data_IF_786869618148
#
_entry.id   IF_786869618148
#
_cell.length_a   1.000
_cell.length_b   1.000
_cell.length_c   1.000
_cell.angle_alpha   90.00
_cell.angle_beta   90.00
_cell.angle_gamma   90.00
#
_symmetry.space_group_name_H-M   'P 1'
#
loop_
_entity.id
_entity.type
_entity.pdbx_description
1 polymer ?
#
# COMPACT_ATOMS: atom_id res chain seq x y z
N UNK A 1 17.47 37.46 55.26
CA UNK A 1 17.51 36.89 54.34
C UNK A 1 17.13 35.77 53.62
N UNK A 2 16.06 34.93 54.40
CA UNK A 2 15.06 34.14 54.03
C UNK A 2 14.36 34.55 52.70
N UNK A 3 13.62 35.60 52.46
CA UNK A 3 12.70 36.13 51.43
C UNK A 3 13.32 36.27 50.01
N UNK A 4 14.84 36.59 50.19
CA UNK A 4 15.65 36.54 48.60
C UNK A 4 15.35 35.25 47.74
N UNK A 5 16.22 34.17 48.60
CA UNK A 5 15.87 33.02 48.56
C UNK A 5 14.81 32.36 48.07
N UNK A 6 13.86 32.38 48.32
CA UNK A 6 12.73 31.96 47.86
C UNK A 6 11.92 32.69 46.86
N UNK A 7 12.28 33.78 46.70
CA UNK A 7 11.96 34.65 45.45
C UNK A 7 12.55 34.07 44.37
N UNK A 8 14.13 34.01 44.17
CA UNK A 8 14.65 33.30 43.25
C UNK A 8 14.48 31.92 43.12
N UNK A 9 14.09 31.36 44.35
CA UNK A 9 13.64 29.72 44.08
C UNK A 9 12.64 29.62 43.44
N UNK A 10 11.37 30.50 43.46
CA UNK A 10 10.09 30.30 42.86
C UNK A 10 10.35 30.94 41.32
N UNK A 11 10.71 32.02 40.72
CA UNK A 11 11.58 32.31 39.35
C UNK A 11 11.86 30.99 38.63
N UNK A 12 12.97 30.44 39.30
CA UNK A 12 13.74 29.36 38.48
C UNK A 12 12.56 27.97 38.61
N UNK A 13 11.35 27.88 39.65
CA UNK A 13 10.90 26.67 39.41
C UNK A 13 9.78 27.04 38.32
N UNK A 14 9.33 28.04 38.46
CA UNK A 14 8.50 28.65 37.17
C UNK A 14 9.27 28.42 35.96
N UNK A 15 10.40 28.93 35.54
CA UNK A 15 11.13 28.76 34.35
C UNK A 15 11.19 27.29 34.35
N UNK A 16 11.70 26.48 34.86
CA UNK A 16 11.42 25.13 34.65
C UNK A 16 9.96 24.95 34.18
N UNK A 17 8.83 24.99 34.99
CA UNK A 17 7.83 24.64 34.54
C UNK A 17 7.07 25.10 32.96
N UNK A 18 7.68 26.59 32.82
CA UNK A 18 7.23 26.77 31.61
C UNK A 18 8.00 26.07 30.53
N UNK A 19 9.89 25.82 30.45
CA UNK A 19 10.38 25.26 29.87
C UNK A 19 9.60 23.46 29.33
N UNK A 20 9.32 22.65 30.53
CA UNK A 20 8.87 21.79 30.59
C UNK A 20 7.30 21.13 29.50
N UNK A 21 6.58 22.44 29.77
CA UNK A 21 5.41 22.78 29.41
C UNK A 21 6.02 22.70 27.86
N UNK A 22 6.45 23.68 27.20
CA UNK A 22 6.98 23.35 25.95
C UNK A 22 7.46 23.06 25.40
N UNK A 23 8.75 22.20 26.08
CA UNK A 23 9.12 21.10 25.58
C UNK A 23 7.59 19.73 25.11
N UNK A 24 6.98 19.72 26.17
CA UNK A 24 5.90 18.71 26.29
C UNK A 24 5.00 19.07 25.12
N UNK A 25 4.34 20.40 24.78
CA UNK A 25 3.97 20.58 23.51
C UNK A 25 4.41 20.42 22.53
N UNK A 26 5.74 21.09 22.25
CA UNK A 26 6.15 20.86 20.70
C UNK A 26 6.68 19.17 20.55
N UNK A 27 6.59 18.14 21.39
CA UNK A 27 6.87 16.56 20.89
C UNK A 27 5.79 16.00 21.20
N UNK A 28 4.55 16.02 20.93
CA UNK A 28 3.66 15.26 20.31
C UNK A 28 3.85 14.82 19.29
N UNK A 29 4.73 14.01 19.43
CA UNK A 29 4.98 12.60 17.92
C UNK A 29 3.90 11.53 19.18
N UNK A 30 3.07 11.41 18.10
CA UNK A 30 2.26 9.59 18.38
C UNK A 30 3.42 8.55 18.09
N UNK A 31 4.26 7.92 19.24
CA UNK A 31 4.69 6.74 18.73
C UNK A 31 3.56 5.73 18.25
N UNK A 32 3.94 4.96 16.74
CA UNK A 32 4.06 3.86 16.76
C UNK A 32 4.91 4.36 14.95
N UNK A 33 5.71 4.52 15.31
CA UNK A 33 6.77 4.97 14.16
C UNK A 33 7.55 3.83 13.78
N UNK A 34 7.39 2.56 12.95
CA UNK A 34 8.31 1.14 12.69
C UNK A 34 9.06 1.44 11.54
N UNK A 35 10.27 0.81 12.07
CA UNK A 35 11.66 0.77 11.48
C UNK A 35 11.70 -0.46 11.10
N UNK A 36 12.02 -0.42 9.50
CA UNK A 36 12.52 -1.85 8.81
C UNK A 36 13.51 -2.19 9.03
N UNK A 37 14.07 -3.51 9.45
CA UNK A 37 15.29 -3.98 9.81
C UNK A 37 16.49 -4.27 8.78
N UNK A 38 15.72 -4.21 7.55
CA UNK A 38 16.26 -4.42 6.37
C UNK A 38 16.64 -3.00 5.44
N UNK A 39 15.76 -2.33 5.68
CA UNK A 39 16.28 -0.77 4.65
C UNK A 39 16.79 -0.07 5.78
N UNK A 40 16.11 0.50 7.07
CA UNK A 40 16.71 1.52 7.85
C UNK A 40 15.60 2.80 7.57
N UNK A 41 14.59 2.39 7.28
CA UNK A 41 13.74 3.92 6.92
C UNK A 41 12.16 3.84 7.62
N UNK A 42 12.37 5.12 8.51
CA UNK A 42 10.98 4.90 9.53
C UNK A 42 9.77 5.07 8.69
N UNK A 43 8.54 4.35 8.72
CA UNK A 43 7.26 5.16 8.67
C UNK A 43 6.60 5.67 9.64
N UNK A 44 6.54 6.81 10.13
CA UNK A 44 5.92 7.44 11.21
C UNK A 44 4.96 8.56 10.39
N UNK A 45 3.71 9.28 10.76
CA UNK A 45 2.35 10.18 10.27
C UNK A 45 3.19 10.85 8.85
N UNK A 46 2.17 10.36 8.52
CA UNK A 46 1.67 11.12 7.26
C UNK A 46 0.34 10.29 6.68
N UNK A 47 -0.56 10.35 7.32
CA UNK A 47 -1.98 9.72 6.44
C UNK A 47 -2.12 10.49 4.65
N UNK A 48 -2.58 9.84 4.07
CA UNK A 48 -2.80 9.97 2.34
C UNK A 48 -3.32 11.54 2.72
N UNK A 49 -2.79 12.42 2.00
CA UNK A 49 -2.81 13.79 1.56
C UNK A 49 -4.08 13.96 0.77
N UNK A 50 -4.96 14.61 1.25
CA UNK A 50 -6.53 14.99 0.67
C UNK A 50 -6.41 15.74 -1.14
N UNK A 51 -6.16 14.88 -1.76
CA UNK A 51 -5.63 15.07 -3.30
C UNK A 51 -6.34 16.05 -3.47
N UNK A 52 -5.61 17.84 -4.00
CA UNK A 52 -6.16 18.68 -4.62
C UNK A 52 -7.13 17.99 -5.71
N UNK A 53 -8.40 18.57 -6.13
CA UNK A 53 -9.55 18.35 -6.91
C UNK A 53 -8.86 18.61 -8.91
N UNK A 54 -7.60 19.28 -8.69
CA UNK A 54 -7.15 19.57 -10.21
C UNK A 54 -5.87 18.74 -9.99
N UNK A 55 -6.19 17.76 -9.74
CA UNK A 55 -4.84 16.81 -9.90
C UNK A 55 -5.56 15.51 -10.81
N UNK A 56 -7.42 15.65 -10.92
CA UNK A 56 -7.88 14.39 -11.64
C UNK A 56 -8.05 14.41 -12.77
N UNK A 57 -7.65 15.27 -13.39
CA UNK A 57 -7.61 15.41 -14.74
C UNK A 57 -6.72 15.00 -15.37
N UNK A 58 -5.70 14.60 -15.29
CA UNK A 58 -3.95 14.16 -16.37
C UNK A 58 -3.45 13.11 -15.73
N UNK A 59 -3.19 12.54 -14.90
CA UNK A 59 -2.57 11.41 -14.59
C UNK A 59 -2.86 10.07 -15.78
N UNK A 60 -2.08 10.08 -16.96
CA UNK A 60 -1.79 9.28 -18.03
C UNK A 60 -1.98 7.75 -17.76
N UNK A 61 -2.89 6.96 -18.07
CA UNK A 61 -2.85 5.43 -18.08
C UNK A 61 -1.66 4.49 -18.36
N UNK A 62 -0.24 5.46 -18.80
CA UNK A 62 0.69 5.18 -19.60
C UNK A 62 1.46 4.08 -18.71
N UNK A 63 1.60 4.12 -17.55
CA UNK A 63 2.07 2.56 -16.29
C UNK A 63 1.23 1.63 -16.54
N UNK A 64 0.22 1.34 -16.54
CA UNK A 64 -0.54 0.10 -16.36
C UNK A 64 -0.68 -0.34 -17.74
N UNK A 65 -0.90 0.22 -19.04
CA UNK A 65 -1.23 -0.60 -20.08
C UNK A 65 0.39 -0.85 -21.13
N UNK A 66 1.22 -2.05 -20.76
CA UNK A 66 2.44 -2.30 -21.64
C UNK A 66 2.74 -3.74 -21.60
N UNK A 67 3.80 -4.06 -21.86
CA UNK A 67 4.43 -5.14 -22.30
C UNK A 67 4.64 -5.91 -20.89
N UNK A 68 5.36 -7.11 -20.98
CA UNK A 68 6.04 -8.00 -19.55
C UNK A 68 7.79 -7.03 -19.80
N UNK A 69 7.62 -6.80 -18.34
CA UNK A 69 9.49 -6.65 -18.05
C UNK A 69 10.03 -7.33 -17.56
N UNK A 70 9.35 -8.37 -17.14
CA UNK A 70 10.19 -9.36 -16.05
C UNK A 70 11.06 -10.12 -17.12
N UNK A 71 11.95 -10.95 -16.98
CA UNK A 71 12.68 -11.69 -17.47
C UNK A 71 12.10 -13.26 -17.54
N UNK A 72 12.74 -14.70 -17.97
CA UNK A 72 12.16 -15.42 -17.55
C UNK A 72 12.61 -15.71 -16.42
N UNK A 73 12.09 -17.11 -15.72
CA UNK A 73 12.46 -17.72 -14.21
C UNK A 73 12.78 -19.03 -14.67
N UNK A 74 13.81 -19.52 -14.41
CA UNK A 74 14.20 -21.10 -14.94
C UNK A 74 13.88 -22.16 -14.00
N UNK A 75 13.92 -21.70 -12.27
CA UNK A 75 13.61 -22.52 -11.57
C UNK A 75 12.92 -23.03 -11.16
N UNK A 76 12.41 -24.29 -11.44
CA UNK A 76 10.61 -24.89 -11.67
C UNK A 76 10.56 -24.81 -10.07
N UNK A 77 10.95 -25.36 -9.26
CA UNK A 77 10.34 -24.72 -7.74
C UNK A 77 9.98 -23.71 -7.18
N UNK A 78 10.79 -22.52 -7.52
CA UNK A 78 11.13 -20.65 -7.05
C UNK A 78 9.27 -20.85 -8.01
N UNK A 79 9.48 -20.84 -9.32
CA UNK A 79 8.27 -20.78 -9.87
C UNK A 79 6.91 -21.19 -9.39
N UNK A 80 7.03 -22.42 -9.03
CA UNK A 80 5.56 -23.11 -7.96
C UNK A 80 5.04 -22.43 -6.88
N UNK A 81 7.05 -21.97 -6.35
CA UNK A 81 6.25 -21.09 -4.73
C UNK A 81 5.52 -19.64 -5.09
N UNK A 82 6.16 -19.00 -6.15
CA UNK A 82 6.09 -17.67 -6.46
C UNK A 82 4.14 -17.65 -6.85
N UNK A 83 3.84 -18.83 -7.86
CA UNK A 83 2.65 -18.90 -8.38
C UNK A 83 1.52 -19.14 -7.25
N UNK A 84 1.88 -20.36 -6.31
CA UNK A 84 0.80 -20.59 -5.07
C UNK A 84 0.67 -19.17 -4.43
N UNK A 85 1.94 -18.53 -3.86
CA UNK A 85 2.10 -17.19 -3.22
C UNK A 85 1.06 -16.24 -3.54
N UNK A 86 1.00 -16.24 -4.77
CA UNK A 86 0.76 -15.03 -5.67
C UNK A 86 -0.88 -14.98 -5.78
N UNK A 87 -1.37 -16.31 -6.01
CA UNK A 87 -2.70 -17.23 -6.42
C UNK A 87 -3.58 -16.39 -4.72
N UNK A 88 -2.51 -17.28 -3.70
CA UNK A 88 -3.52 -16.38 -2.79
C UNK A 88 -3.62 -15.26 -2.10
N UNK A 89 -2.50 -14.31 -2.42
CA UNK A 89 -2.88 -12.76 -2.56
C UNK A 89 -3.96 -12.04 -3.26
N UNK A 90 -3.87 -12.83 -4.44
CA UNK A 90 -5.15 -12.29 -5.40
C UNK A 90 -6.48 -12.85 -4.93
N UNK A 91 -6.42 -14.48 -4.40
CA UNK A 91 -7.68 -14.94 -3.95
C UNK A 91 -8.33 -14.24 -2.43
N UNK A 92 -7.15 -14.00 -1.90
CA UNK A 92 -7.34 -12.85 -0.75
C UNK A 92 -8.49 -11.70 -0.86
N UNK A 93 -7.29 -10.94 -1.87
CA UNK A 93 -7.95 -9.87 -2.09
C UNK A 93 -8.99 -9.66 -3.19
N UNK A 94 -9.39 -10.34 -3.98
CA UNK A 94 -11.19 -10.20 -4.21
C UNK A 94 -12.38 -11.00 -3.37
N UNK A 95 -11.74 -11.79 -2.17
CA UNK A 95 -12.53 -12.33 -0.92
C UNK A 95 -12.67 -11.13 -0.25
N UNK A 96 -11.75 -10.35 -0.28
CA UNK A 96 -12.03 -9.50 0.98
C UNK A 96 -12.45 -7.93 0.21
N UNK A 97 -12.55 -8.10 -1.19
CA UNK A 97 -13.34 -6.46 -2.01
C UNK A 97 -14.40 -6.00 -1.58
N UNK A 98 -15.02 -4.71 -2.06
CA UNK A 98 -16.29 -3.91 -1.14
C UNK A 98 -17.67 -5.49 -1.97
N UNK A 99 -18.55 -5.47 -1.45
CA UNK A 99 -19.64 -5.71 -2.26
C UNK A 99 -20.64 -4.37 -3.01
N UNK A 100 -20.13 -3.07 -2.63
CA UNK A 100 -20.64 -2.14 -3.57
C UNK A 100 -18.86 -0.68 -3.66
N UNK A 101 -18.34 -1.47 -4.58
CA UNK A 101 -16.75 -0.30 -4.76
C UNK A 101 -17.30 0.69 -5.11
N UNK A 102 -16.73 1.58 -5.12
CA UNK A 102 -16.61 2.96 -5.72
C UNK A 102 -15.89 3.04 -7.03
N UNK A 103 -15.80 3.52 -7.84
CA UNK A 103 -15.45 4.00 -9.46
C UNK A 103 -14.00 3.87 -9.09
N UNK A 104 -13.36 4.39 -8.10
CA UNK A 104 -11.82 4.56 -7.21
C UNK A 104 -11.13 2.96 -7.50
N UNK A 105 -12.00 2.28 -6.33
CA UNK A 105 -11.66 1.12 -5.74
C UNK A 105 -11.45 -0.08 -7.13
N UNK A 106 -12.69 -0.22 -8.19
CA UNK A 106 -12.81 -0.51 -9.16
C UNK A 106 -11.49 -0.72 -9.71
N UNK A 107 -11.31 0.68 -10.43
CA UNK A 107 -10.23 0.79 -11.40
C UNK A 107 -9.06 0.47 -10.87
N UNK A 108 -8.99 0.58 -9.03
CA UNK A 108 -7.13 0.17 -8.35
C UNK A 108 -7.50 -1.45 -8.33
N UNK A 109 -8.38 -1.87 -8.54
CA UNK A 109 -8.71 -3.54 -8.78
C UNK A 109 -8.02 -3.87 -10.28
N UNK A 110 -8.80 -3.57 -11.18
CA UNK A 110 -8.32 -3.50 -12.40
C UNK A 110 -6.85 -3.61 -12.54
N UNK A 111 -6.55 -1.96 -12.46
CA UNK A 111 -4.97 -1.33 -12.23
C UNK A 111 -4.04 -2.57 -11.54
N UNK A 112 -4.07 -2.89 -10.28
CA UNK A 112 -3.76 -4.16 -9.70
C UNK A 112 -3.30 -5.31 -10.87
N UNK A 113 -4.31 -6.12 -11.33
CA UNK A 113 -4.29 -7.11 -12.16
C UNK A 113 -3.39 -6.92 -13.66
N UNK A 114 -3.59 -5.66 -14.04
CA UNK A 114 -2.88 -5.61 -15.20
C UNK A 114 -1.30 -5.16 -14.66
N UNK A 115 -1.12 -4.03 -13.87
CA UNK A 115 0.29 -3.99 -13.24
C UNK A 115 0.94 -5.41 -12.86
N UNK A 116 -0.36 -6.31 -12.15
CA UNK A 116 0.81 -7.47 -11.53
C UNK A 116 1.48 -8.22 -12.94
N UNK A 117 0.41 -8.13 -13.87
CA UNK A 117 0.91 -8.97 -15.08
C UNK A 117 2.01 -8.47 -15.80
N UNK A 118 2.73 -7.54 -15.84
CA UNK A 118 3.76 -6.32 -16.02
C UNK A 118 4.99 -6.86 -15.32
N UNK A 119 4.60 -6.70 -13.95
CA UNK A 119 5.37 -6.73 -13.11
C UNK A 119 5.86 -8.03 -12.58
N UNK A 120 5.03 -9.50 -12.81
CA UNK A 120 4.72 -10.57 -12.12
C UNK A 120 6.55 -11.23 -12.11
N UNK A 121 7.13 -11.54 -11.31
CA UNK A 121 8.48 -12.52 -11.76
C UNK A 121 8.79 -13.32 -12.27
N UNK A 122 8.19 -14.14 -13.05
CA UNK A 122 8.09 -14.96 -13.87
C UNK A 122 7.31 -14.85 -15.85
N UNK A 123 8.80 -13.76 -16.64
CA UNK A 123 8.31 -13.22 -17.58
C UNK A 123 7.01 -14.49 -18.49
N UNK A 124 7.84 -15.73 -18.78
CA UNK A 124 7.03 -16.45 -19.59
C UNK A 124 5.36 -16.45 -18.76
N UNK A 125 5.48 -16.51 -17.51
CA UNK A 125 4.32 -16.43 -16.67
C UNK A 125 3.47 -15.37 -17.34
N UNK A 126 4.03 -14.09 -16.81
CA UNK A 126 3.51 -12.81 -17.19
C UNK A 126 3.07 -12.45 -18.18
N UNK A 127 3.61 -13.05 -19.74
CA UNK A 127 3.16 -13.10 -21.22
C UNK A 127 1.85 -13.72 -21.16
N UNK A 128 1.85 -15.02 -20.86
CA UNK A 128 0.53 -16.14 -20.66
C UNK A 128 -0.68 -15.31 -19.70
N UNK A 129 -0.78 -14.69 -18.46
CA UNK A 129 -0.90 -13.73 -17.79
C UNK A 129 -1.52 -12.65 -18.80
N UNK A 130 -0.91 -11.87 -19.33
CA UNK A 130 -1.63 -10.64 -19.90
C UNK A 130 -2.67 -11.30 -21.16
N UNK A 131 -2.16 -12.60 -21.96
CA UNK A 131 -3.09 -13.22 -22.86
C UNK A 131 -4.40 -13.30 -22.27
N UNK A 132 -4.48 -13.83 -20.73
CA UNK A 132 -5.66 -14.19 -20.61
C UNK A 132 -6.69 -13.26 -19.82
N UNK A 133 -5.94 -11.77 -19.50
CA UNK A 133 -6.60 -10.80 -19.12
C UNK A 133 -6.80 -10.34 -20.29
N UNK A 134 -6.34 -10.38 -21.27
CA UNK A 134 -7.12 -10.00 -23.04
C UNK A 134 -8.53 -10.69 -23.49
N UNK A 135 -8.17 -11.72 -22.75
CA UNK A 135 -9.45 -12.94 -23.23
C UNK A 135 -10.96 -12.85 -22.23
N UNK A 136 -10.19 -12.18 -21.66
CA UNK A 136 -11.16 -12.15 -19.57
C UNK A 136 -10.48 -11.46 -18.88
N UNK A 137 -11.50 -10.36 -19.52
CA UNK A 137 -11.04 -8.64 -18.69
C UNK A 137 -11.08 -8.37 -17.10
N UNK A 138 -10.73 -8.41 -15.80
CA UNK A 138 -10.80 -8.25 -14.64
C UNK A 138 -12.35 -8.13 -14.72
N UNK A 139 -13.31 -8.43 -13.56
CA UNK A 139 -14.43 -8.07 -13.39
C UNK A 139 -14.65 -7.41 -12.02
N UNK A 140 -15.14 -6.05 -12.15
CA UNK A 140 -14.90 -5.72 -10.61
C UNK A 140 -16.25 -4.75 -9.86
N UNK A 141 -17.02 -5.37 -10.46
CA UNK A 141 -18.77 -4.79 -9.85
C UNK A 141 -18.70 -4.91 -8.67
N UNK A 142 -18.48 -6.02 -8.08
CA UNK A 142 -18.68 -6.32 -6.51
C UNK A 142 -17.64 -7.62 -6.07
N UNK A 143 -17.66 -8.01 -4.77
CA UNK A 143 -17.06 -8.65 -4.28
C UNK A 143 -16.77 -10.39 -4.67
N UNK A 144 -18.29 -10.40 -4.66
CA UNK A 144 -18.71 -11.87 -5.84
C UNK A 144 -18.35 -12.08 -7.28
N UNK A 145 -18.46 -11.11 -7.70
CA UNK A 145 -18.38 -10.98 -9.16
C UNK A 145 -16.57 -10.70 -9.59
N UNK A 146 -15.80 -10.27 -9.01
CA UNK A 146 -14.53 -10.50 -8.27
C UNK A 146 -13.84 -11.56 -8.19
N UNK A 147 -14.78 -12.16 -7.18
CA UNK A 147 -13.98 -13.79 -6.72
C UNK A 147 -14.64 -14.79 -7.70
N UNK A 148 -15.50 -14.48 -7.79
CA UNK A 148 -16.04 -15.81 -8.97
C UNK A 148 -15.16 -15.29 -10.35
N UNK A 149 -15.24 -14.31 -10.70
CA UNK A 149 -13.93 -14.33 -12.34
C UNK A 149 -12.40 -15.13 -11.80
N UNK A 150 -12.09 -14.25 -10.82
CA UNK A 150 -10.34 -14.74 -10.37
C UNK A 150 -10.36 -16.57 -10.06
N UNK A 151 -11.62 -17.06 -9.71
CA UNK A 151 -11.41 -18.52 -9.81
C UNK A 151 -11.43 -19.25 -11.29
N UNK A 152 -12.56 -18.53 -11.91
CA UNK A 152 -12.25 -19.05 -13.24
C UNK A 152 -11.43 -18.75 -14.25
N UNK A 153 -10.51 -17.98 -13.43
CA UNK A 153 -9.57 -17.44 -14.96
C UNK A 153 -8.12 -18.31 -13.87
N UNK A 154 -7.79 -18.95 -13.27
CA UNK A 154 -7.19 -19.76 -12.91
C UNK A 154 -7.15 -21.21 -13.71
N UNK A 155 -5.42 -21.43 -14.20
CA UNK A 155 -5.70 -22.63 -15.16
C UNK A 155 -5.58 -24.07 -14.63
N UNK A 156 -6.12 -24.22 -13.29
CA UNK A 156 -6.35 -25.42 -12.92
C UNK A 156 -7.53 -25.81 -12.03
N UNK A 157 -8.68 -24.83 -12.29
CA UNK A 157 -9.96 -24.98 -11.72
C UNK A 157 -11.20 -25.72 -11.94
#
# INVERSE_FOLDING_TARGET
MVARFTRTYLVVLVALIVIVSLVTLNTHHPLQSYVDPLTGRLFGEGGVEKSSPDLLAAHQESGVRGGVIMPKLGNATAKAELGRATWKLMHTMTLRFPDKPTPDERQALESFFHLTSRLYPCGECAHEFQALLKKYPPQTSSRMVSALWQVSSEPDS
#
